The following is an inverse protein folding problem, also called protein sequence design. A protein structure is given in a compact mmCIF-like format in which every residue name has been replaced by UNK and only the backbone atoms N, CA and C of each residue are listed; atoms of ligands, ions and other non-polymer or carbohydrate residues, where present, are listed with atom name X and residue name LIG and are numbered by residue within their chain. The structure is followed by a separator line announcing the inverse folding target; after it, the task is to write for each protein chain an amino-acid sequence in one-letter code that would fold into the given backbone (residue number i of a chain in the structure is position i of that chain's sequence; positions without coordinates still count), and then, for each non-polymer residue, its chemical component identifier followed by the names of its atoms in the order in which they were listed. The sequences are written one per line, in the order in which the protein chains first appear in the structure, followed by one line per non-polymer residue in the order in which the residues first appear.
data_IF_788441377003
#
_entry.id   IF_788441377003
#
_cell.length_a   1.000
_cell.length_b   1.000
_cell.length_c   1.000
_cell.angle_alpha   90.00
_cell.angle_beta   90.00
_cell.angle_gamma   90.00
#
_symmetry.space_group_name_H-M   'P 1'
#
loop_
_entity.id
_entity.type
_entity.pdbx_description
1 polymer ?
#
# COMPACT_ATOMS: atom_id res chain seq x y z
N UNK A 1 -2.20 -2.96 -3.54
CA UNK A 1 -2.78 -4.05 -3.53
C UNK A 1 -1.82 -4.96 -2.83
N UNK A 2 -0.47 -4.63 -2.68
CA UNK A 2 0.69 -5.53 -1.74
C UNK A 2 0.54 -5.06 -0.20
N UNK A 3 0.07 -3.85 -0.05
CA UNK A 3 -0.34 -3.42 1.61
C UNK A 3 -1.95 -4.35 1.98
N UNK A 4 -2.86 -4.73 1.07
CA UNK A 4 -3.64 -5.71 1.31
C UNK A 4 -3.42 -7.03 1.71
N UNK A 5 -2.68 -7.41 0.78
CA UNK A 5 -1.94 -8.60 1.15
C UNK A 5 -1.30 -8.70 2.25
N UNK A 6 -0.01 -8.23 2.62
CA UNK A 6 0.45 -7.86 3.90
C UNK A 6 -0.27 -7.63 5.06
N UNK A 7 -1.56 -6.83 5.05
CA UNK A 7 -2.46 -6.66 6.18
C UNK A 7 -3.29 -8.04 6.61
N UNK A 8 -3.30 -8.55 5.41
CA UNK A 8 -4.09 -9.87 5.77
C UNK A 8 -3.35 -10.69 6.15
N UNK A 9 -2.08 -10.95 5.97
CA UNK A 9 -1.18 -12.18 6.12
C UNK A 9 -0.51 -11.39 7.44
N UNK A 10 -0.44 -10.84 8.00
CA UNK A 10 -0.23 -9.88 9.56
C UNK A 10 -1.14 -10.32 10.33
N UNK A 11 -2.52 -10.45 10.12
CA UNK A 11 -3.60 -10.16 10.83
C UNK A 11 -3.43 -11.66 12.13
N UNK A 12 -3.23 -12.64 11.60
CA UNK A 12 -3.81 -13.75 12.74
C UNK A 12 -2.56 -13.16 14.08
N UNK A 13 -1.18 -12.71 13.26
CA UNK A 13 0.27 -12.76 14.52
C UNK A 13 -0.42 -10.94 15.11
N UNK A 14 -1.20 -10.05 14.70
CA UNK A 14 -1.18 -9.20 15.25
C UNK A 14 -2.39 -9.56 16.41
N UNK A 15 -3.20 -10.69 16.13
CA UNK A 15 -4.24 -10.91 17.35
C UNK A 15 -3.71 -10.99 18.78
N UNK A 16 -2.57 -11.92 18.29
CA UNK A 16 -1.57 -12.43 19.49
C UNK A 16 -0.22 -10.93 19.92
N UNK A 17 -0.59 -10.00 19.43
CA UNK A 17 0.26 -8.41 19.89
C UNK A 17 1.53 -8.82 18.92
N UNK A 18 2.02 -9.60 18.34
CA UNK A 18 2.82 -9.61 17.13
C UNK A 18 3.08 -9.01 15.95
N UNK A 19 3.94 -7.80 16.24
CA UNK A 19 3.08 -6.62 15.60
C UNK A 19 4.32 -6.41 14.51
N UNK A 20 5.72 -7.41 14.85
CA UNK A 20 6.86 -7.38 13.79
C UNK A 20 6.71 -7.68 12.11
N UNK A 21 5.55 -8.13 11.52
CA UNK A 21 4.93 -8.07 10.03
C UNK A 21 4.88 -6.79 9.82
N UNK A 22 3.79 -6.36 10.91
CA UNK A 22 3.41 -5.07 10.66
C UNK A 22 4.54 -3.42 10.50
N UNK A 23 5.36 -4.01 11.78
CA UNK A 23 6.41 -2.84 11.43
C UNK A 23 7.31 -2.88 10.18
N UNK A 24 7.18 -3.96 10.12
CA UNK A 24 8.54 -3.95 9.24
C UNK A 24 8.57 -4.31 7.33
N UNK A 25 7.27 -5.11 7.49
CA UNK A 25 6.23 -4.97 6.31
C UNK A 25 5.66 -3.95 5.61
N UNK A 26 4.81 -3.29 6.66
CA UNK A 26 4.74 -1.60 6.03
C UNK A 26 6.19 -0.95 6.46
N UNK A 27 6.54 -0.26 5.95
CA UNK A 27 7.99 0.64 6.34
C UNK A 27 7.30 2.06 7.20
N UNK A 28 6.81 1.91 8.54
CA UNK A 28 6.24 2.42 9.09
C UNK A 28 7.46 3.34 10.20
N UNK A 29 8.01 2.06 9.97
CA UNK A 29 9.25 2.84 11.09
C UNK A 29 10.66 3.93 10.33
N UNK A 30 10.39 3.59 9.49
CA UNK A 30 11.28 4.59 8.41
C UNK A 30 10.83 5.90 7.25
N UNK A 31 9.24 5.52 7.71
CA UNK A 31 8.17 6.87 7.24
C UNK A 31 8.31 7.96 7.56
N UNK A 32 8.96 8.96 7.43
CA UNK A 32 8.14 10.52 8.20
C UNK A 32 6.95 10.40 8.55
N UNK A 33 6.21 10.53 7.44
CA UNK A 33 4.84 10.75 7.67
C UNK A 33 4.45 9.56 9.05
N UNK A 34 4.62 8.50 9.19
CA UNK A 34 4.22 7.89 10.79
C UNK A 34 5.10 8.27 11.56
N UNK A 35 6.13 8.80 11.55
CA UNK A 35 6.53 8.95 13.07
C UNK A 35 5.30 9.66 14.26
N UNK A 36 5.02 11.00 13.27
CA UNK A 36 3.67 11.29 14.19
C UNK A 36 2.97 10.64 14.96
N UNK A 37 1.95 9.69 14.21
CA UNK A 37 0.96 8.46 14.81
C UNK A 37 1.32 7.67 15.79
N UNK A 38 2.78 7.54 15.18
CA UNK A 38 3.64 6.41 16.30
C UNK A 38 3.70 6.96 17.78
N UNK A 39 3.73 8.53 17.80
CA UNK A 39 4.04 8.86 19.09
C UNK A 39 3.09 9.44 19.71
N UNK A 40 1.97 9.78 19.03
CA UNK A 40 1.06 10.85 19.15
C UNK A 40 -0.06 9.54 19.94
N UNK A 41 -0.19 8.37 19.54
CA UNK A 41 -1.22 7.28 19.63
C UNK A 41 -0.74 6.53 21.15
N UNK A 42 0.60 6.52 21.66
CA UNK A 42 0.46 5.99 22.82
C UNK A 42 0.28 6.84 23.91
N UNK A 43 0.50 8.58 23.81
CA UNK A 43 0.20 9.15 24.54
C UNK A 43 -1.20 9.30 24.63
N UNK A 44 -1.89 9.40 23.80
CA UNK A 44 -3.37 9.73 23.49
C UNK A 44 -4.03 8.48 24.80
N UNK A 45 -3.42 7.33 24.41
CA UNK A 45 -4.09 6.55 24.57
C UNK A 45 -4.12 5.95 26.06
N UNK A 46 -2.57 6.17 26.67
CA UNK A 46 -2.72 6.65 28.14
C UNK A 46 -3.10 7.70 28.53
N UNK A 47 -3.39 8.94 28.31
CA UNK A 47 -4.18 9.85 28.86
C UNK A 47 -5.33 8.99 28.78
N UNK A 48 -5.96 8.56 27.87
CA UNK A 48 -7.63 8.30 28.02
C UNK A 48 -7.46 6.70 29.72
N UNK A 49 -6.64 6.03 29.34
CA UNK A 49 -7.03 5.05 29.96
C UNK A 49 -6.42 5.21 31.26
N UNK A 50 -5.67 6.15 31.97
CA UNK A 50 -5.12 7.45 33.18
C UNK A 50 -6.77 7.69 33.25
N UNK A 51 -7.17 7.98 32.54
CA UNK A 51 -8.42 9.26 33.32
C UNK A 51 -9.46 8.31 33.52
N UNK A 52 -9.50 7.14 32.60
CA UNK A 52 -10.30 6.40 33.02
C UNK A 52 -10.15 5.43 34.46
N UNK A 53 -9.43 5.48 34.73
CA UNK A 53 -8.69 4.72 36.56
C UNK A 53 -8.94 5.76 37.16
N UNK A 54 -8.06 6.86 36.72
CA UNK A 54 -8.84 8.26 38.37
C UNK A 54 -10.08 8.34 38.06
N UNK A 55 -11.23 8.89 37.37
CA UNK A 55 -12.50 8.47 37.47
C UNK A 55 -13.30 7.00 38.20
N UNK A 56 -12.48 5.95 38.44
CA UNK A 56 -12.87 4.68 38.94
C UNK A 56 -14.06 3.90 37.90
N UNK A 57 -14.14 4.33 36.81
CA UNK A 57 -14.54 4.01 36.11
C UNK A 57 -14.10 2.62 35.17
N UNK A 58 -13.27 2.32 35.32
CA UNK A 58 -12.37 1.55 35.48
C UNK A 58 -11.26 0.76 36.41
N UNK A 59 -11.41 -0.23 37.34
CA UNK A 59 -10.30 -0.58 38.19
C UNK A 59 -9.32 -0.57 37.56
N UNK A 60 -7.99 -0.32 39.19
CA UNK A 60 -6.87 -0.50 38.64
C UNK A 60 -5.98 -1.53 38.26
N UNK A 61 -5.23 -1.72 37.50
CA UNK A 61 -4.62 -3.13 37.13
C UNK A 61 -4.16 -3.94 38.20
N UNK A 62 -4.88 -5.14 38.22
CA UNK A 62 -3.87 -6.05 39.52
C UNK A 62 -3.41 -7.28 39.56
N UNK A 63 -3.25 -7.48 38.49
CA UNK A 63 -2.35 -8.88 37.82
C UNK A 63 -1.63 -8.56 36.18
N UNK A 64 -0.52 -9.23 36.45
CA UNK A 64 0.19 -8.76 35.48
C UNK A 64 -0.58 -9.98 34.22
N UNK A 65 -0.24 -9.87 33.12
CA UNK A 65 -0.71 -10.48 31.83
C UNK A 65 0.40 -10.63 31.05
N UNK A 66 0.38 -12.24 30.21
CA UNK A 66 1.68 -11.84 29.35
C UNK A 66 1.22 -11.00 28.58
N UNK A 67 2.33 -10.22 27.38
CA UNK A 67 2.20 -10.02 26.44
C UNK A 67 1.56 -10.14 25.01
N UNK A 68 1.68 -11.66 24.51
CA UNK A 68 1.19 -12.46 23.88
C UNK A 68 -0.63 -12.71 23.76
N UNK A 69 -0.99 -12.23 25.06
CA UNK A 69 -2.47 -12.41 25.15
C UNK A 69 -3.21 -11.56 24.22
N UNK A 70 -4.54 -11.83 23.63
CA UNK A 70 -5.31 -11.34 22.66
C UNK A 70 -5.86 -9.68 23.36
N UNK A 71 -5.58 -8.80 22.54
CA UNK A 71 -6.06 -6.99 23.21
C UNK A 71 -7.30 -7.16 24.23
N UNK A 72 -8.60 -7.81 23.63
CA UNK A 72 -9.47 -8.04 24.69
C UNK A 72 -9.68 -8.68 26.01
N UNK A 73 -9.18 -9.95 25.80
CA UNK A 73 -8.71 -10.80 27.10
C UNK A 73 -7.65 -9.87 28.02
N UNK A 74 -6.67 -9.41 27.65
CA UNK A 74 -5.88 -8.87 28.45
C UNK A 74 -6.50 -7.48 29.30
N UNK A 75 -7.08 -7.44 28.76
CA UNK A 75 -7.58 -6.15 29.51
C UNK A 75 -8.72 -6.80 30.34
N UNK A 76 -9.49 -7.60 30.54
CA UNK A 76 -10.15 -8.22 31.90
C UNK A 76 -9.41 -9.00 32.73
N UNK A 77 -8.56 -9.57 32.14
CA UNK A 77 -7.41 -10.47 33.25
C UNK A 77 -6.77 -9.57 33.96
N UNK A 78 -5.90 -8.00 33.44
CA UNK A 78 -5.14 -7.25 33.77
C UNK A 78 -6.40 -6.40 35.15
N UNK A 79 -7.25 -6.11 34.66
CA UNK A 79 -8.12 -5.56 35.45
C UNK A 79 -9.49 -6.21 36.13
N UNK A 80 -9.75 -7.74 36.06
CA UNK A 80 -10.97 -8.42 36.98
C UNK A 80 -12.06 -8.09 36.61
N UNK A 81 -12.44 -7.55 35.52
CA UNK A 81 -13.77 -6.61 34.87
C UNK A 81 -13.65 -6.48 33.17
N UNK A 82 -15.07 -6.58 33.00
CA UNK A 82 -15.35 -6.04 31.66
C UNK A 82 -15.34 -5.07 31.25
N UNK A 83 -14.76 -4.06 32.20
CA UNK A 83 -14.66 -2.47 31.76
C UNK A 83 -12.88 -2.47 31.19
N UNK A 84 -12.46 -3.04 31.47
CA UNK A 84 -10.93 -3.53 31.00
C UNK A 84 -11.09 -3.50 29.86
N UNK A 85 -11.96 -4.52 29.21
CA UNK A 85 -11.96 -5.60 27.69
C UNK A 85 -12.64 -3.99 27.26
N UNK A 86 -13.69 -3.35 27.74
CA UNK A 86 -14.69 -2.39 27.07
C UNK A 86 -13.58 -0.91 26.75
N UNK A 87 -12.69 -0.53 27.73
CA UNK A 87 -11.54 0.29 27.50
C UNK A 87 -10.70 0.19 26.32
N UNK A 88 -10.31 -0.92 26.19
CA UNK A 88 -9.49 -1.79 25.37
C UNK A 88 -10.22 -1.46 24.12
N UNK A 89 -11.04 -2.20 23.86
CA UNK A 89 -12.16 -1.47 22.42
C UNK A 89 -12.03 -0.34 22.14
N UNK A 90 -12.36 0.36 22.81
CA UNK A 90 -12.35 1.91 22.91
C UNK A 90 -11.40 2.75 22.08
N UNK A 91 -9.85 2.44 23.33
CA UNK A 91 -8.73 2.67 22.28
C UNK A 91 -7.86 1.83 21.39
N UNK A 92 -8.31 0.99 20.96
CA UNK A 92 -8.48 0.32 19.65
C UNK A 92 -9.02 0.97 18.34
N UNK A 93 -10.49 1.71 18.81
CA UNK A 93 -11.00 2.54 17.83
C UNK A 93 -10.56 4.00 17.91
N UNK A 94 -10.13 4.23 18.99
CA UNK A 94 -9.69 5.27 19.24
C UNK A 94 -7.86 5.86 18.09
N UNK A 95 -7.32 4.50 18.55
CA UNK A 95 -5.87 4.12 17.49
C UNK A 95 -6.14 4.40 16.37
N UNK A 96 -7.14 3.96 16.17
CA UNK A 96 -7.37 3.42 14.68
C UNK A 96 -7.84 4.83 13.94
N UNK A 97 -8.56 5.56 14.28
CA UNK A 97 -9.06 6.86 14.10
C UNK A 97 -7.78 7.53 13.95
N UNK A 98 -6.86 7.88 14.56
CA UNK A 98 -5.70 8.37 14.67
C UNK A 98 -4.65 8.42 13.76
N UNK A 99 -4.93 6.78 13.16
CA UNK A 99 -3.66 5.97 12.34
C UNK A 99 -4.33 6.61 11.06
N UNK A 100 -5.45 6.15 10.47
CA UNK A 100 -6.17 6.54 9.35
C UNK A 100 -5.99 7.52 8.68
N UNK A 101 -5.87 8.64 9.01
CA UNK A 101 -5.37 10.25 8.08
C UNK A 101 -4.17 10.03 7.34
N UNK A 102 -3.20 9.31 8.24
CA UNK A 102 -1.75 9.34 8.26
C UNK A 102 -1.32 8.07 7.07
N UNK A 103 -2.24 7.28 7.09
CA UNK A 103 -1.92 5.75 6.15
C UNK A 103 -2.46 6.33 5.11
N UNK A 104 -3.93 6.80 4.94
CA UNK A 104 -4.38 7.63 3.90
C UNK A 104 -3.32 8.28 3.12
N UNK A 105 -2.37 9.08 3.58
CA UNK A 105 -1.68 10.15 3.36
C UNK A 105 -0.48 9.41 2.54
N UNK A 106 -0.15 8.62 3.55
CA UNK A 106 1.31 8.07 3.10
C UNK A 106 1.05 7.26 1.69
N UNK A 107 -0.18 6.27 1.59
CA UNK A 107 -0.46 5.58 0.32
C UNK A 107 -0.46 6.40 -0.70
N UNK A 108 -1.06 7.53 -0.75
CA UNK A 108 -0.98 8.51 -1.89
C UNK A 108 0.49 9.22 -2.24
N UNK A 109 1.10 9.75 -1.03
CA UNK A 109 2.48 10.10 -1.00
C UNK A 109 3.07 8.76 -2.27
N UNK A 110 3.02 7.45 -1.83
CA UNK A 110 3.62 6.46 -2.34
C UNK A 110 3.24 6.16 -3.90
N UNK A 111 1.72 6.35 -4.08
CA UNK A 111 1.40 6.16 -5.25
C UNK A 111 1.71 6.87 -5.86
N UNK A 112 1.63 8.42 -5.77
CA UNK A 112 2.39 9.27 -7.21
C UNK A 112 3.73 8.97 -6.54
N UNK A 113 4.77 8.89 -6.20
CA UNK A 113 5.68 8.88 -6.40
C UNK A 113 6.52 7.51 -7.40
N UNK A 114 5.37 6.66 -7.30
CA UNK A 114 5.47 5.18 -8.06
C UNK A 114 5.08 6.13 -9.87
N UNK A 115 4.30 6.47 -9.65
CA UNK A 115 3.98 7.19 -11.04
C UNK A 115 4.39 7.89 -11.46
N UNK A 116 5.36 8.58 -11.25
CA UNK A 116 6.24 9.50 -11.31
C UNK A 116 7.59 8.55 -11.84
N UNK A 117 8.04 7.67 -11.22
CA UNK A 117 8.73 6.71 -11.74
C UNK A 117 8.80 6.02 -12.58
N UNK A 118 7.19 5.46 -12.90
CA UNK A 118 6.72 5.02 -14.50
C UNK A 118 6.74 6.12 -15.67
N UNK A 119 6.86 7.66 -15.18
CA UNK A 119 6.55 8.37 -16.13
C UNK A 119 7.85 8.80 -16.80
N UNK A 120 8.99 8.96 -15.38
CA UNK A 120 10.22 8.92 -15.80
C UNK A 120 11.24 7.64 -16.77
N UNK A 121 10.71 6.68 -16.24
CA UNK A 121 10.79 5.36 -17.05
C UNK A 121 10.75 5.49 -18.67
N UNK A 122 9.46 5.88 -18.73
CA UNK A 122 8.84 6.43 -20.36
C UNK A 122 9.38 7.27 -20.98
N UNK A 123 9.75 8.65 -20.12
CA UNK A 123 10.02 9.79 -20.61
C UNK A 123 11.79 9.03 -21.63
N UNK A 124 12.78 8.69 -20.51
CA UNK A 124 13.84 8.21 -20.71
C UNK A 124 13.64 6.77 -21.60
N UNK A 125 12.74 6.54 -21.86
CA UNK A 125 12.63 5.59 -22.99
C UNK A 125 12.11 5.93 -24.34
N UNK A 126 11.45 7.39 -24.44
CA UNK A 126 11.22 8.09 -25.68
C UNK A 126 12.83 8.53 -25.96
N UNK A 127 13.19 9.39 -25.22
CA UNK A 127 14.60 9.76 -25.78
C UNK A 127 15.47 9.13 -26.34
N UNK A 128 15.50 7.75 -26.19
CA UNK A 128 16.49 6.61 -26.26
C UNK A 128 15.68 5.85 -27.24
N UNK A 129 14.94 6.24 -27.69
CA UNK A 129 13.47 5.46 -29.31
C UNK A 129 14.59 5.16 -30.49
N UNK A 130 15.54 6.17 -30.14
CA UNK A 130 16.54 6.22 -31.47
C UNK A 130 17.61 5.51 -31.73
N UNK A 131 17.85 5.03 -30.06
CA UNK A 131 19.12 4.04 -29.82
C UNK A 131 18.32 2.40 -29.95
N UNK A 132 19.31 1.38 -30.27
CA UNK A 132 19.44 0.59 -30.86
C UNK A 132 18.96 -0.79 -30.01
N UNK A 133 18.72 -0.23 -28.82
CA UNK A 133 19.20 -1.05 -27.58
C UNK A 133 17.89 -1.21 -26.41
N UNK A 134 16.76 -0.63 -26.62
CA UNK A 134 15.58 -0.77 -25.22
C UNK A 134 15.93 -1.57 -24.53
N UNK A 135 16.13 -3.14 -24.87
CA UNK A 135 16.09 -3.97 -24.16
C UNK A 135 17.16 -4.17 -22.56
N UNK A 136 18.54 -3.33 -23.13
CA UNK A 136 19.31 -3.41 -22.07
C UNK A 136 19.43 -2.22 -21.21
N UNK A 137 18.40 -1.09 -21.53
CA UNK A 137 18.24 0.34 -21.06
C UNK A 137 17.97 0.05 -19.64
N UNK A 138 16.30 -1.21 -19.05
CA UNK A 138 16.05 -1.25 -18.07
C UNK A 138 16.72 -1.71 -17.30
N UNK A 139 17.82 -2.30 -17.27
CA UNK A 139 18.74 -3.23 -16.89
C UNK A 139 19.85 -2.42 -15.99
N UNK A 140 20.26 -1.14 -16.24
CA UNK A 140 21.33 -0.53 -16.26
C UNK A 140 21.30 0.40 -15.00
N UNK A 141 20.16 0.82 -14.57
CA UNK A 141 20.11 1.52 -13.31
C UNK A 141 19.05 0.39 -12.30
N UNK A 142 19.37 0.28 -10.72
CA UNK A 142 19.02 -0.24 -9.94
C UNK A 142 17.53 0.12 -9.92
N UNK A 143 17.53 1.35 -9.43
CA UNK A 143 15.75 2.24 -9.59
C UNK A 143 14.77 1.55 -10.60
N UNK A 144 15.45 1.99 -11.85
CA UNK A 144 14.54 1.14 -12.91
C UNK A 144 14.00 0.11 -13.34
N UNK A 145 15.19 -0.75 -12.74
CA UNK A 145 15.11 -2.29 -12.70
C UNK A 145 13.50 -2.88 -11.27
N UNK A 146 13.84 -2.09 -10.42
CA UNK A 146 12.82 -2.28 -9.31
C UNK A 146 11.36 -1.81 -9.65
N UNK A 147 11.17 -0.78 -10.60
CA UNK A 147 9.81 -0.44 -10.84
C UNK A 147 9.35 -1.27 -12.35
N UNK A 148 10.58 -0.84 -13.11
CA UNK A 148 10.05 -2.38 -14.26
C UNK A 148 9.75 -3.58 -13.31
N UNK A 149 10.45 -3.94 -12.14
CA UNK A 149 9.77 -5.55 -11.46
C UNK A 149 8.25 -5.71 -11.50
N UNK A 150 8.27 -4.70 -10.52
CA UNK A 150 7.03 -4.24 -10.11
C UNK A 150 5.39 -3.94 -11.26
N UNK A 151 6.02 -3.40 -11.85
CA UNK A 151 5.15 -2.85 -13.14
C UNK A 151 5.10 -4.26 -14.35
N UNK A 152 5.90 -5.09 -14.50
CA UNK A 152 5.89 -6.49 -14.87
C UNK A 152 4.99 -7.71 -14.25
N UNK A 153 5.56 -7.36 -12.62
CA UNK A 153 4.17 -8.47 -11.83
C UNK A 153 2.50 -7.85 -12.04
N UNK A 154 2.58 -6.66 -12.01
CA UNK A 154 1.08 -6.08 -12.26
C UNK A 154 0.77 -6.04 -13.80
N UNK A 155 1.51 -6.02 -14.48
CA UNK A 155 1.51 -6.25 -15.79
C UNK A 155 0.69 -7.73 -15.84
N UNK A 156 1.51 -8.99 -15.70
CA UNK A 156 0.92 -10.13 -15.91
C UNK A 156 -0.77 -10.31 -15.21
N UNK A 157 -0.84 -9.56 -13.57
CA UNK A 157 -1.93 -9.73 -13.19
C UNK A 157 -3.01 -8.57 -13.55
N UNK A 158 -2.69 -7.58 -14.77
CA UNK A 158 -4.02 -6.74 -16.15
C UNK A 158 -3.95 -8.35 -16.75
N UNK A 159 -3.37 -9.07 -17.62
CA UNK A 159 -3.35 -10.01 -18.41
C UNK A 159 -4.41 -10.74 -17.95
N UNK A 160 -4.13 -11.26 -16.57
CA UNK A 160 -5.11 -12.03 -16.00
C UNK A 160 -6.48 -11.92 -15.87
N UNK A 161 -6.40 -10.28 -15.39
CA UNK A 161 -8.14 -9.40 -14.91
C UNK A 161 -8.61 -9.15 -16.39
N UNK A 162 -8.25 -9.11 -17.82
CA UNK A 162 -8.31 -8.44 -18.71
C UNK A 162 -8.50 -7.13 -19.11
N UNK A 163 -7.59 -6.64 -18.20
CA UNK A 163 -7.81 -4.89 -17.48
C UNK A 163 -6.77 -4.07 -18.90
N UNK A 164 -6.39 -4.83 -20.08
CA UNK A 164 -5.42 -4.49 -21.05
C UNK A 164 -6.83 -4.46 -22.68
N UNK A 165 -6.75 -3.44 -23.05
CA UNK A 165 -7.91 -2.68 -24.27
C UNK A 165 -6.94 -2.35 -25.25
N UNK A 166 -7.11 -3.34 -26.32
CA UNK A 166 -6.94 -3.21 -27.60
C UNK A 166 -7.86 -1.92 -28.58
N UNK A 167 -7.31 -0.91 -28.65
CA UNK A 167 -8.17 0.30 -29.39
C UNK A 167 -7.78 -0.20 -31.01
N UNK A 168 -8.48 -0.16 -31.80
CA UNK A 168 -8.22 -0.09 -33.31
C UNK A 168 -8.30 0.91 -34.15
N UNK A 169 -7.27 1.40 -34.75
CA UNK A 169 -7.14 2.51 -35.61
C UNK A 169 -7.22 2.41 -36.94
N UNK A 170 -8.50 2.67 -37.47
CA UNK A 170 -8.60 2.27 -39.19
C UNK A 170 -7.29 3.34 -40.21
N UNK A 171 -6.75 2.63 -41.42
CA UNK A 171 -5.75 2.56 -41.73
C UNK A 171 -6.99 2.99 -43.41
N UNK A 172 -6.58 4.22 -44.04
CA UNK A 172 -7.61 4.42 -45.25
C UNK A 172 -6.47 4.43 -46.14
N UNK A 173 -6.96 4.11 -47.69
CA UNK A 173 -6.19 4.62 -48.56
C UNK A 173 -6.68 6.11 -49.36
N UNK A 174 -6.42 6.92 -50.12
CA UNK A 174 -5.93 8.48 -50.58
C UNK A 174 -7.57 8.38 -51.51
N UNK A 175 -8.56 7.37 -51.56
CA UNK A 175 -9.85 7.44 -51.82
C UNK A 175 -11.01 7.26 -51.19
N UNK A 176 -10.38 6.90 -49.78
CA UNK A 176 -11.05 6.62 -48.58
C UNK A 176 -11.83 5.33 -48.33
N UNK A 177 -11.01 4.41 -48.78
CA UNK A 177 -11.72 2.83 -48.86
C UNK A 177 -10.67 2.48 -47.76
N UNK A 178 -11.16 1.59 -46.91
CA UNK A 178 -10.58 0.70 -45.74
C UNK A 178 -9.54 0.02 -46.54
N UNK A 179 -8.23 -0.33 -45.77
CA UNK A 179 -6.94 -0.55 -46.27
C UNK A 179 -7.01 -1.77 -44.81
N UNK A 180 -6.53 -1.09 -43.61
CA UNK A 180 -6.61 -2.15 -42.60
C UNK A 180 -7.06 -1.48 -41.69
N UNK A 181 -6.34 -2.26 -40.14
CA UNK A 181 -6.79 -1.42 -38.70
C UNK A 181 -5.66 -1.44 -37.89
N UNK A 182 -4.58 -0.49 -37.73
CA UNK A 182 -4.01 -1.04 -36.72
C UNK A 182 -4.12 -1.30 -35.29
N UNK A 183 -3.90 -2.23 -34.36
CA UNK A 183 -4.09 -2.92 -33.14
C UNK A 183 -3.38 -2.05 -32.16
N UNK A 184 -3.62 -1.17 -31.30
CA UNK A 184 -3.05 -0.49 -30.52
C UNK A 184 -3.21 -0.67 -29.46
N UNK A 185 -2.14 -1.03 -27.96
CA UNK A 185 -2.53 -2.00 -26.73
C UNK A 185 -2.51 -0.62 -26.09
N UNK A 186 -3.91 -0.79 -25.02
CA UNK A 186 -4.01 0.08 -23.58
C UNK A 186 -3.93 -0.73 -22.88
N UNK A 187 -3.30 -0.08 -21.53
CA UNK A 187 -3.44 -0.20 -20.60
C UNK A 187 -3.23 0.91 -19.46
N UNK A 188 -4.43 0.61 -18.83
CA UNK A 188 -4.97 1.92 -17.75
C UNK A 188 -4.85 1.45 -16.82
N UNK A 189 -3.98 1.93 -16.13
CA UNK A 189 -2.98 1.77 -14.72
C UNK A 189 -3.77 2.32 -13.66
N UNK A 190 -4.64 1.67 -12.90
CA UNK A 190 -5.17 2.16 -11.62
C UNK A 190 -5.92 3.02 -12.03
N UNK A 191 -6.24 3.49 -13.31
CA UNK A 191 -7.73 4.68 -13.69
C UNK A 191 -7.13 6.30 -13.86
N UNK A 192 -5.49 6.13 -13.63
CA UNK A 192 -4.66 7.75 -13.41
C UNK A 192 -4.44 7.40 -14.63
N UNK A 193 -3.33 6.41 -15.52
CA UNK A 193 -2.15 6.80 -16.45
C UNK A 193 -2.47 6.01 -17.54
N UNK A 194 -2.37 5.99 -19.08
CA UNK A 194 -1.93 4.83 -19.46
C UNK A 194 -0.67 4.64 -19.44
N UNK A 195 -0.07 3.21 -19.79
CA UNK A 195 1.64 2.75 -19.67
C UNK A 195 1.48 3.36 -21.08
N UNK A 196 2.40 3.58 -21.76
CA UNK A 196 3.39 3.86 -22.84
C UNK A 196 3.73 2.40 -23.75
N UNK A 197 3.02 1.96 -24.30
CA UNK A 197 2.60 0.90 -25.54
C UNK A 197 4.03 -0.14 -25.44
N UNK A 198 4.84 0.66 -26.17
CA UNK A 198 6.44 0.15 -26.08
C UNK A 198 6.43 -0.26 -24.62
N UNK A 199 6.60 -0.08 -23.60
CA UNK A 199 6.99 0.10 -22.25
C UNK A 199 6.50 -1.51 -22.17
N UNK A 200 5.17 -1.43 -22.39
CA UNK A 200 4.85 -2.82 -21.99
C UNK A 200 4.82 -3.60 -22.47
N UNK A 201 5.36 -3.85 -23.83
CA UNK A 201 5.87 -4.60 -25.01
C UNK A 201 7.23 -4.90 -24.20
N UNK A 202 7.99 -4.00 -23.57
CA UNK A 202 9.65 -4.25 -23.50
C UNK A 202 9.32 -5.42 -21.75
N UNK A 203 8.40 -5.37 -21.42
CA UNK A 203 7.85 -6.02 -20.03
C UNK A 203 7.45 -6.96 -20.24
N UNK A 204 6.50 -7.38 -20.97
CA UNK A 204 6.06 -9.08 -21.63
C UNK A 204 7.04 -10.00 -22.06
#
# INVERSE_FOLDING_TARGET
KNNRRLAKLSLPAVIFNTNELVLFGFPIIFSADMILPFILTPIVLSLISGTAIYFSLVPAVSNSVEWTVPALFSGYLATGSLRGSLLQLFNLAVGTMIYIPFVRHSEMIQEKEFLSKIKNLENTMKEEEHSVWVRDFYWRTYENRQTAKLLASDLQYALMKGNLQLYYQPQMYRNHTLYGCEALLRWDYMGQTFIYPPLVIALA
#
